data_IF_244897256246
#
_entry.id   IF_244897256246
#
_cell.length_a   1.000
_cell.length_b   1.000
_cell.length_c   1.000
_cell.angle_alpha   90.00
_cell.angle_beta   90.00
_cell.angle_gamma   90.00
#
_symmetry.space_group_name_H-M   'P 1'
#
loop_
_entity.id
_entity.type
_entity.pdbx_description
1 polymer ?
#
# COMPACT_ATOMS: atom_id res chain seq x y z
N UNK A 1 67.08 -9.26 -11.76
CA UNK A 1 66.71 -8.57 -10.42
C UNK A 1 65.44 -7.92 -10.28
N UNK A 2 65.13 -8.71 -9.09
CA UNK A 2 63.94 -8.68 -8.65
C UNK A 2 63.95 -7.27 -7.64
N UNK A 3 62.33 -6.78 -7.80
CA UNK A 3 61.63 -6.18 -6.55
C UNK A 3 60.52 -6.23 -6.78
N UNK A 4 60.37 -7.49 -5.32
CA UNK A 4 59.31 -7.76 -4.73
C UNK A 4 59.08 -6.09 -3.76
N UNK A 5 58.02 -5.41 -3.70
CA UNK A 5 57.50 -4.43 -2.85
C UNK A 5 56.33 -5.46 -1.77
N UNK A 6 56.67 -5.77 -0.63
CA UNK A 6 55.85 -6.23 0.40
C UNK A 6 55.48 -5.56 0.84
N UNK A 7 54.37 -5.14 0.93
CA UNK A 7 53.34 -4.31 2.17
C UNK A 7 52.55 -5.53 2.76
N UNK A 8 52.56 -5.01 4.05
CA UNK A 8 52.02 -5.44 5.40
C UNK A 8 50.83 -5.42 6.10
N UNK A 9 50.21 -7.07 6.12
CA UNK A 9 49.26 -6.39 7.14
C UNK A 9 49.99 -6.13 8.32
N UNK A 10 48.95 -5.68 8.79
CA UNK A 10 48.75 -5.64 10.60
C UNK A 10 48.65 -4.14 11.04
N UNK A 11 47.03 -3.77 11.21
CA UNK A 11 46.61 -2.46 11.86
C UNK A 11 45.05 -2.79 12.42
N UNK A 12 44.90 -3.11 13.45
CA UNK A 12 44.22 -2.97 14.58
C UNK A 12 42.70 -2.92 14.35
N UNK A 13 41.51 -3.60 15.05
CA UNK A 13 40.01 -3.39 15.11
C UNK A 13 40.08 -2.73 15.79
N UNK A 14 39.45 -1.77 15.87
CA UNK A 14 38.71 -0.77 16.41
C UNK A 14 37.23 -0.73 15.93
N UNK A 15 36.27 -1.36 17.35
CA UNK A 15 34.74 -1.33 16.97
C UNK A 15 34.78 0.05 17.63
N UNK A 16 34.17 1.04 16.29
CA UNK A 16 32.99 2.29 17.04
C UNK A 16 32.69 2.58 15.70
N UNK A 17 31.41 2.88 14.93
CA UNK A 17 30.47 3.19 14.12
C UNK A 17 30.96 2.45 12.81
N UNK A 18 29.94 1.43 12.79
CA UNK A 18 29.81 0.08 11.02
C UNK A 18 29.10 1.47 10.31
N UNK A 19 29.84 2.21 9.63
CA UNK A 19 29.52 3.09 8.33
C UNK A 19 30.53 2.94 7.32
N UNK A 20 31.23 1.50 7.51
CA UNK A 20 32.29 1.47 6.31
C UNK A 20 31.55 0.35 5.27
N UNK A 21 32.43 0.84 4.36
CA UNK A 21 32.12 0.10 2.82
C UNK A 21 33.22 -1.42 3.17
N UNK A 22 32.79 -2.63 3.25
CA UNK A 22 33.55 -3.76 3.29
C UNK A 22 34.07 -3.79 1.40
N UNK A 23 35.20 -3.81 1.46
CA UNK A 23 36.50 -3.85 -0.10
C UNK A 23 36.67 -4.76 -0.87
N UNK A 24 36.27 -5.93 -0.21
CA UNK A 24 37.13 -6.93 -0.29
C UNK A 24 37.50 -7.79 -1.94
N UNK A 25 35.79 -7.41 -1.99
CA UNK A 25 35.61 -8.06 -3.66
C UNK A 25 36.05 -6.70 -4.65
N UNK A 26 36.58 -5.73 -4.63
CA UNK A 26 36.52 -4.52 -5.52
C UNK A 26 36.99 -4.78 -6.63
N UNK A 27 38.32 -5.50 -7.01
CA UNK A 27 39.04 -5.91 -7.93
C UNK A 27 38.29 -7.44 -8.77
N UNK A 28 37.39 -7.95 -8.13
CA UNK A 28 36.74 -9.06 -8.61
C UNK A 28 36.01 -8.28 -10.00
N UNK A 29 36.27 -8.98 -11.06
CA UNK A 29 35.67 -8.65 -12.75
C UNK A 29 34.19 -9.36 -12.61
N UNK A 30 33.10 -8.65 -12.92
CA UNK A 30 32.14 -8.82 -12.62
C UNK A 30 31.42 -9.10 -14.20
N UNK A 31 30.37 -9.93 -14.79
CA UNK A 31 29.80 -9.38 -15.81
C UNK A 31 28.67 -9.27 -15.66
N UNK A 32 27.93 -8.02 -16.53
CA UNK A 32 26.43 -7.88 -16.68
C UNK A 32 25.69 -8.05 -17.74
N UNK A 33 25.02 -9.39 -17.26
CA UNK A 33 24.06 -9.45 -18.61
C UNK A 33 22.54 -8.74 -18.30
N UNK A 34 22.20 -8.01 -19.81
CA UNK A 34 20.58 -7.13 -19.71
C UNK A 34 20.06 -8.47 -20.65
N UNK A 35 19.20 -9.35 -19.96
CA UNK A 35 18.31 -10.15 -20.08
C UNK A 35 16.99 -9.20 -20.44
N UNK A 36 15.90 -9.86 -21.41
CA UNK A 36 14.54 -10.01 -21.41
C UNK A 36 13.71 -10.22 -20.11
N UNK A 37 12.69 -9.30 -19.77
CA UNK A 37 11.84 -9.60 -18.54
C UNK A 37 11.08 -11.30 -18.37
N UNK A 38 11.13 -12.26 -19.75
CA UNK A 38 10.64 -13.14 -19.58
C UNK A 38 11.84 -14.04 -19.26
N UNK A 39 12.74 -13.95 -19.50
CA UNK A 39 13.41 -14.60 -19.14
C UNK A 39 14.39 -14.29 -17.50
N UNK A 40 13.92 -13.45 -16.92
CA UNK A 40 14.37 -13.03 -15.86
C UNK A 40 13.62 -13.20 -14.74
N UNK A 41 12.32 -13.69 -15.21
CA UNK A 41 10.94 -13.90 -14.33
C UNK A 41 11.00 -15.56 -14.53
N UNK A 42 11.51 -16.56 -15.25
CA UNK A 42 12.06 -17.72 -15.89
C UNK A 42 12.87 -18.73 -14.80
N UNK A 43 13.89 -17.82 -14.72
CA UNK A 43 14.95 -18.02 -13.44
C UNK A 43 14.46 -17.93 -12.15
N UNK A 44 13.85 -16.62 -12.14
CA UNK A 44 13.41 -16.07 -10.82
C UNK A 44 11.77 -17.20 -10.37
N UNK A 45 11.31 -17.94 -11.08
CA UNK A 45 10.33 -18.75 -10.50
C UNK A 45 11.08 -20.19 -10.70
N UNK A 46 12.45 -20.32 -10.84
CA UNK A 46 13.29 -21.54 -11.06
C UNK A 46 13.94 -21.52 -9.70
N UNK A 47 14.46 -20.55 -9.08
CA UNK A 47 14.87 -20.52 -8.20
C UNK A 47 14.45 -20.69 -6.62
N UNK A 48 12.95 -19.77 -6.68
CA UNK A 48 11.80 -20.47 -5.87
C UNK A 48 11.71 -22.11 -6.02
N UNK A 49 11.61 -22.89 -6.75
CA UNK A 49 10.52 -23.99 -6.92
C UNK A 49 12.15 -24.85 -6.85
N UNK A 50 12.96 -24.04 -6.33
CA UNK A 50 14.34 -25.40 -5.95
C UNK A 50 14.10 -25.11 -4.56
N UNK A 51 14.26 -24.29 -3.97
CA UNK A 51 14.12 -24.23 -2.18
C UNK A 51 13.10 -24.86 -1.97
N UNK A 52 12.22 -25.48 -2.65
CA UNK A 52 10.79 -25.94 -1.93
C UNK A 52 11.25 -27.48 -1.68
N UNK A 53 12.06 -27.80 -2.98
CA UNK A 53 12.01 -29.21 -3.19
C UNK A 53 13.24 -29.99 -2.22
N UNK A 54 13.88 -29.18 -1.39
CA UNK A 54 14.96 -29.14 -0.14
C UNK A 54 14.42 -29.67 1.31
N UNK A 55 13.07 -29.63 1.39
CA UNK A 55 12.54 -30.31 2.55
C UNK A 55 11.78 -31.00 2.45
N UNK A 56 12.13 -32.17 1.79
CA UNK A 56 11.59 -33.88 1.48
C UNK A 56 12.09 -34.64 2.04
N UNK A 57 12.15 -34.96 3.27
CA UNK A 57 13.21 -36.13 4.09
C UNK A 57 12.71 -37.45 3.68
N UNK A 58 13.20 -37.82 2.31
CA UNK A 58 13.28 -39.47 2.04
C UNK A 58 14.19 -39.92 2.36
N UNK A 59 15.02 -40.40 2.75
CA UNK A 59 16.09 -41.35 3.04
C UNK A 59 15.06 -43.16 2.94
N UNK A 60 15.26 -43.08 1.44
CA UNK A 60 15.87 -44.20 0.67
C UNK A 60 16.33 -44.34 -0.48
N UNK A 61 17.56 -44.99 -0.12
CA UNK A 61 18.29 -44.84 -1.70
C UNK A 61 17.93 -45.95 -2.56
N UNK A 62 17.93 -44.95 -4.09
CA UNK A 62 18.65 -45.53 -5.47
C UNK A 62 18.59 -44.59 -6.21
N UNK A 63 20.15 -44.26 -6.63
CA UNK A 63 21.01 -43.64 -7.18
C UNK A 63 20.69 -42.79 -7.90
N UNK A 64 20.73 -41.17 -7.70
CA UNK A 64 20.18 -40.09 -8.21
C UNK A 64 20.97 -40.21 -9.72
N UNK A 65 19.98 -39.68 -10.86
CA UNK A 65 21.06 -40.36 -12.00
C UNK A 65 21.66 -39.03 -12.30
N UNK A 66 23.04 -39.41 -12.75
CA UNK A 66 24.22 -38.33 -12.33
C UNK A 66 24.51 -37.04 -13.08
N UNK A 67 23.06 -36.50 -13.94
CA UNK A 67 22.45 -35.47 -14.68
C UNK A 67 21.67 -34.20 -14.01
N UNK A 68 21.65 -34.24 -12.79
CA UNK A 68 21.10 -32.86 -12.47
C UNK A 68 21.97 -31.58 -11.75
N UNK A 69 22.73 -31.21 -12.44
CA UNK A 69 23.48 -29.95 -12.24
C UNK A 69 22.03 -29.36 -13.25
N UNK A 70 21.25 -28.67 -12.14
CA UNK A 70 20.22 -27.66 -12.42
C UNK A 70 20.67 -26.18 -12.80
N UNK A 71 21.23 -26.70 -14.00
CA UNK A 71 21.64 -25.01 -14.77
C UNK A 71 20.24 -24.30 -15.58
N UNK A 72 20.55 -22.98 -15.34
CA UNK A 72 19.66 -22.44 -15.53
C UNK A 72 19.63 -22.10 -17.35
N UNK A 73 20.28 -22.24 -17.53
CA UNK A 73 20.89 -21.98 -19.10
C UNK A 73 21.90 -22.68 -19.66
N UNK A 74 22.40 -23.02 -20.72
CA UNK A 74 23.74 -23.18 -21.55
C UNK A 74 24.27 -22.06 -22.40
N UNK A 75 25.48 -21.78 -21.93
CA UNK A 75 26.24 -20.65 -22.86
C UNK A 75 26.75 -21.16 -23.90
N UNK A 76 27.03 -21.10 -25.22
CA UNK A 76 27.64 -21.33 -26.15
C UNK A 76 28.08 -20.72 -26.22
N UNK A 77 30.00 -20.33 -26.45
CA UNK A 77 30.67 -19.54 -27.50
C UNK A 77 31.23 -20.09 -28.59
N UNK A 78 30.50 -19.77 -29.59
CA UNK A 78 30.86 -20.25 -30.59
C UNK A 78 32.18 -18.87 -31.31
N UNK A 79 33.63 -19.65 -31.86
CA UNK A 79 34.78 -19.10 -32.68
C UNK A 79 34.82 -19.30 -33.65
N UNK A 80 34.23 -18.48 -34.76
CA UNK A 80 35.34 -18.68 -36.20
C UNK A 80 36.38 -18.64 -36.45
N UNK A 81 37.46 -19.04 -36.73
CA UNK A 81 39.11 -19.15 -36.63
C UNK A 81 39.74 -18.86 -37.61
N UNK A 82 38.68 -18.41 -38.72
CA UNK A 82 39.24 -17.49 -40.15
C UNK A 82 38.63 -16.58 -39.90
N UNK A 83 37.85 -15.60 -38.66
CA UNK A 83 37.32 -14.51 -38.60
C UNK A 83 38.94 -13.64 -38.13
N UNK A 84 38.93 -12.45 -38.53
CA UNK A 84 39.73 -11.74 -37.31
C UNK A 84 38.99 -11.08 -36.06
N UNK A 85 39.90 -11.31 -35.57
CA UNK A 85 39.72 -10.52 -33.91
C UNK A 85 38.44 -9.61 -33.81
N UNK A 86 39.02 -8.74 -34.86
CA UNK A 86 38.53 -7.33 -34.68
C UNK A 86 36.73 -7.85 -35.13
N UNK A 87 36.48 -8.53 -35.90
CA UNK A 87 35.17 -8.82 -36.53
C UNK A 87 34.39 -9.21 -34.88
N UNK A 88 32.97 -8.47 -35.10
CA UNK A 88 32.18 -8.68 -33.84
C UNK A 88 31.73 -9.89 -34.42
N UNK A 89 31.58 -10.85 -35.08
CA UNK A 89 30.88 -12.16 -35.61
C UNK A 89 32.11 -13.27 -35.32
N UNK A 90 33.41 -13.11 -35.22
CA UNK A 90 34.48 -13.97 -35.16
C UNK A 90 34.19 -14.81 -33.34
N UNK A 91 33.18 -14.52 -32.28
CA UNK A 91 33.03 -14.79 -31.04
C UNK A 91 31.52 -14.76 -31.19
N UNK A 92 30.23 -15.85 -31.12
CA UNK A 92 29.25 -15.52 -31.59
C UNK A 92 29.04 -15.95 -29.97
N UNK A 93 28.23 -15.62 -29.23
CA UNK A 93 27.79 -16.20 -27.85
C UNK A 93 26.17 -15.79 -27.61
N UNK A 94 25.81 -17.45 -28.05
CA UNK A 94 24.32 -17.90 -27.95
C UNK A 94 23.97 -18.76 -26.08
N UNK A 95 22.83 -18.46 -26.33
CA UNK A 95 21.94 -19.14 -24.54
C UNK A 95 20.86 -19.80 -24.97
N UNK A 96 20.74 -20.99 -24.40
CA UNK A 96 20.09 -21.69 -24.72
C UNK A 96 19.47 -21.92 -22.99
N UNK A 97 18.15 -21.89 -23.01
CA UNK A 97 17.34 -21.91 -21.88
C UNK A 97 17.15 -23.27 -21.48
N UNK A 98 17.25 -23.75 -20.20
CA UNK A 98 17.42 -25.47 -19.66
C UNK A 98 15.22 -25.30 -19.64
N UNK A 99 14.79 -24.59 -19.43
CA UNK A 99 13.43 -24.16 -19.10
C UNK A 99 12.65 -23.59 -19.92
N UNK A 100 11.19 -23.63 -20.86
CA UNK A 100 10.79 -22.89 -21.18
C UNK A 100 9.07 -22.65 -20.03
N UNK A 101 9.20 -21.87 -19.47
CA UNK A 101 8.20 -21.74 -18.80
C UNK A 101 6.76 -21.19 -19.36
N UNK A 102 6.81 -20.44 -20.28
CA UNK A 102 5.62 -20.36 -21.44
C UNK A 102 5.99 -20.69 -22.28
N UNK A 103 4.80 -21.25 -23.13
CA UNK A 103 4.46 -22.23 -23.89
C UNK A 103 4.73 -21.21 -25.27
N UNK A 104 5.00 -20.08 -25.43
CA UNK A 104 5.93 -19.33 -26.49
C UNK A 104 6.80 -18.15 -26.35
N UNK A 105 7.48 -18.79 -25.21
CA UNK A 105 9.13 -18.08 -24.55
C UNK A 105 9.95 -18.68 -25.38
N UNK A 106 10.60 -17.43 -26.06
CA UNK A 106 11.70 -18.18 -27.15
C UNK A 106 12.82 -18.91 -26.14
N UNK A 107 13.39 -19.98 -26.68
CA UNK A 107 14.01 -21.07 -26.24
C UNK A 107 15.90 -20.49 -25.95
N UNK A 108 16.43 -19.79 -28.03
CA UNK A 108 17.50 -19.80 -27.61
C UNK A 108 17.65 -18.21 -28.08
N UNK A 109 19.05 -17.34 -27.49
CA UNK A 109 19.08 -15.75 -27.43
C UNK A 109 20.89 -15.75 -27.80
N UNK A 110 20.60 -15.12 -28.69
CA UNK A 110 22.08 -14.24 -28.78
C UNK A 110 22.26 -13.34 -27.62
N UNK A 111 23.60 -13.49 -27.55
CA UNK A 111 24.02 -12.22 -26.10
C UNK A 111 25.11 -11.57 -27.32
N UNK A 112 24.97 -10.19 -27.22
CA UNK A 112 25.84 -9.24 -28.12
C UNK A 112 26.90 -8.58 -27.04
N UNK A 113 28.13 -8.57 -26.86
CA UNK A 113 28.97 -8.57 -26.04
C UNK A 113 29.41 -6.86 -26.52
N UNK A 114 29.71 -5.93 -25.32
CA UNK A 114 29.74 -4.88 -25.44
C UNK A 114 30.81 -4.47 -24.42
N UNK A 115 32.03 -3.66 -25.12
CA UNK A 115 33.12 -3.20 -24.01
C UNK A 115 33.03 -1.95 -23.81
N UNK A 116 32.33 -1.33 -24.77
CA UNK A 116 32.47 -0.12 -23.92
C UNK A 116 31.26 0.47 -23.55
N UNK A 117 31.56 0.81 -22.27
CA UNK A 117 30.01 1.30 -21.32
C UNK A 117 30.66 1.91 -19.81
N UNK A 118 29.87 2.59 -19.27
CA UNK A 118 30.57 3.65 -18.43
C UNK A 118 31.04 2.95 -17.16
N UNK A 119 32.62 3.17 -16.37
CA UNK A 119 32.91 2.06 -15.35
C UNK A 119 31.89 2.18 -14.02
N UNK A 120 31.35 0.52 -13.69
CA UNK A 120 30.33 0.05 -12.70
C UNK A 120 30.91 -0.35 -12.12
N UNK A 121 30.43 -0.42 -10.67
CA UNK A 121 30.75 -1.40 -9.72
C UNK A 121 29.68 -2.09 -9.26
N UNK A 122 29.37 -3.13 -8.20
CA UNK A 122 28.32 -3.52 -8.05
C UNK A 122 28.73 -3.57 -6.56
N UNK A 123 27.55 -2.69 -5.84
CA UNK A 123 27.69 -3.22 -4.25
C UNK A 123 26.16 -4.05 -3.85
N UNK A 124 26.65 -4.82 -2.72
CA UNK A 124 25.57 -5.49 -2.13
C UNK A 124 25.36 -5.05 -0.71
N UNK A 125 24.00 -4.97 -0.63
CA UNK A 125 23.76 -4.51 1.06
C UNK A 125 22.88 -5.73 1.51
N UNK A 126 23.72 -6.02 2.99
CA UNK A 126 22.45 -7.46 3.70
C UNK A 126 21.45 -6.35 4.64
N UNK A 127 20.88 -7.42 4.60
CA UNK A 127 19.15 -6.95 5.56
C UNK A 127 19.56 -6.64 7.32
N UNK A 128 20.81 -6.28 7.59
CA UNK A 128 21.99 -6.00 8.85
C UNK A 128 22.28 -4.69 8.50
N UNK A 129 21.87 -4.12 7.08
CA UNK A 129 22.67 -2.57 6.90
C UNK A 129 23.83 -2.71 6.45
N UNK A 130 24.79 -3.60 6.23
CA UNK A 130 26.10 -3.68 6.26
C UNK A 130 26.27 -3.45 4.46
N UNK A 131 27.22 -2.76 3.85
CA UNK A 131 27.01 -2.28 2.52
C UNK A 131 28.86 -2.97 2.49
N UNK A 132 28.86 -3.61 1.12
CA UNK A 132 30.28 -4.30 0.63
C UNK A 132 30.27 -3.75 -0.93
N UNK A 133 31.30 -4.20 -1.29
CA UNK A 133 31.65 -3.48 -2.83
C UNK A 133 32.00 -5.46 -3.44
N UNK A 134 31.47 -5.77 -4.27
CA UNK A 134 31.52 -7.10 -4.88
C UNK A 134 31.85 -7.29 -5.98
N UNK A 135 32.16 -5.74 -6.89
CA UNK A 135 33.16 -6.52 -7.84
C UNK A 135 33.56 -5.05 -9.22
N UNK A 136 33.88 -4.90 -10.18
CA UNK A 136 33.64 -4.01 -11.40
C UNK A 136 33.52 -4.86 -12.43
N UNK A 137 32.55 -3.93 -12.75
CA UNK A 137 31.90 -4.78 -14.39
C UNK A 137 33.08 -4.57 -15.20
N UNK A 138 33.34 -5.83 -16.09
CA UNK A 138 34.45 -5.72 -16.77
C UNK A 138 33.68 -5.98 -18.51
N UNK A 139 32.67 -6.64 -18.62
CA UNK A 139 32.02 -7.06 -19.81
C UNK A 139 30.82 -6.98 -19.64
N UNK A 140 29.67 -5.89 -20.59
CA UNK A 140 28.23 -6.58 -20.65
C UNK A 140 27.77 -6.61 -21.81
N UNK A 141 26.87 -7.88 -21.70
CA UNK A 141 25.64 -8.34 -22.59
C UNK A 141 24.61 -8.19 -22.73
N UNK A 142 23.98 -7.88 -23.95
CA UNK A 142 22.61 -7.64 -24.42
C UNK A 142 22.56 -8.78 -24.64
N UNK A 143 21.30 -9.03 -24.37
CA UNK A 143 20.86 -10.34 -24.82
C UNK A 143 19.20 -10.15 -25.70
N UNK A 144 19.17 -11.06 -26.73
CA UNK A 144 18.23 -10.77 -27.87
C UNK A 144 17.99 -12.07 -28.27
N UNK A 145 16.75 -12.27 -28.42
CA UNK A 145 15.78 -13.25 -29.53
C UNK A 145 16.81 -13.91 -30.48
N UNK A 146 17.10 -15.06 -30.21
CA UNK A 146 18.14 -16.04 -31.69
C UNK A 146 17.28 -16.40 -32.77
N UNK A 147 17.92 -16.04 -34.06
CA UNK A 147 17.46 -16.36 -35.28
C UNK A 147 16.51 -17.38 -35.22
N UNK A 148 17.08 -18.63 -34.77
CA UNK A 148 16.43 -19.97 -34.38
C UNK A 148 14.98 -19.90 -33.57
N UNK A 149 14.49 -19.09 -32.56
CA UNK A 149 13.50 -18.83 -31.87
C UNK A 149 12.43 -17.21 -32.30
N UNK A 150 12.94 -16.57 -33.59
CA UNK A 150 12.14 -15.77 -33.86
C UNK A 150 10.59 -15.64 -34.31
N UNK A 151 10.27 -16.79 -34.46
CA UNK A 151 8.66 -17.79 -34.34
C UNK A 151 7.95 -16.95 -33.31
N UNK A 152 8.42 -18.10 -32.03
CA UNK A 152 8.10 -17.90 -30.86
C UNK A 152 8.09 -16.70 -30.53
N UNK A 153 9.05 -15.84 -30.10
CA UNK A 153 9.45 -14.25 -30.12
C UNK A 153 8.07 -13.55 -30.61
N UNK A 154 8.18 -13.60 -31.88
CA UNK A 154 7.05 -12.74 -32.88
C UNK A 154 5.34 -13.34 -32.11
N UNK A 155 4.97 -14.59 -31.60
CA UNK A 155 4.13 -14.91 -31.28
C UNK A 155 4.27 -14.29 -29.78
N UNK A 156 5.13 -13.83 -28.25
CA UNK A 156 5.26 -13.05 -27.58
C UNK A 156 4.95 -12.34 -27.50
N UNK A 157 5.48 -11.53 -28.88
CA UNK A 157 4.86 -10.26 -28.89
C UNK A 157 3.45 -9.73 -29.38
N UNK A 158 3.07 -10.61 -30.30
CA UNK A 158 1.57 -10.61 -30.47
C UNK A 158 0.42 -10.46 -29.29
N UNK A 159 0.70 -11.91 -28.57
CA UNK A 159 0.02 -11.88 -27.40
C UNK A 159 -0.02 -10.93 -26.15
N UNK A 160 1.47 -10.46 -26.06
CA UNK A 160 1.51 -8.84 -25.35
C UNK A 160 0.83 -7.76 -26.03
N UNK A 161 0.84 -7.62 -27.27
CA UNK A 161 0.20 -6.51 -27.98
C UNK A 161 -1.62 -7.10 -27.90
N UNK A 162 -1.77 -8.00 -27.84
CA UNK A 162 -3.44 -8.15 -27.79
C UNK A 162 -3.92 -8.07 -26.01
N UNK A 163 -3.16 -8.41 -25.38
CA UNK A 163 -2.75 -8.62 -23.85
C UNK A 163 -3.38 -7.49 -23.22
N UNK A 164 -2.44 -6.08 -23.82
CA UNK A 164 -2.45 -4.98 -23.71
C UNK A 164 -3.64 -4.10 -24.21
N UNK A 165 -4.19 -4.18 -25.43
CA UNK A 165 -5.17 -3.86 -26.36
C UNK A 165 -6.66 -4.31 -25.52
N UNK A 166 -6.81 -5.62 -25.00
CA UNK A 166 -7.83 -5.32 -24.20
C UNK A 166 -8.04 -4.23 -22.76
N UNK A 167 -9.09 -3.30 -23.30
CA UNK A 167 -9.42 -2.77 -22.03
C UNK A 167 -9.76 -3.00 -21.15
N UNK A 168 -8.75 -2.93 -19.96
CA UNK A 168 -9.77 -3.56 -18.85
C UNK A 168 -10.76 -2.34 -17.92
N UNK A 169 -10.47 -0.97 -18.60
CA UNK A 169 -11.88 -0.38 -18.54
C UNK A 169 -12.98 -0.12 -19.18
N UNK A 170 -14.28 -0.26 -18.90
CA UNK A 170 -15.42 -0.42 -19.41
C UNK A 170 -16.11 0.61 -18.81
N UNK A 171 -16.60 1.75 -20.05
CA UNK A 171 -17.02 3.28 -19.59
C UNK A 171 -18.80 2.03 -20.11
N UNK A 172 -19.36 2.63 -18.99
CA UNK A 172 -20.76 2.28 -18.37
C UNK A 172 -21.23 3.23 -18.61
N UNK A 173 -22.58 3.23 -19.81
CA UNK A 173 -23.53 4.57 -20.34
C UNK A 173 -24.42 4.50 -19.27
N UNK A 174 -25.01 5.40 -19.07
CA UNK A 174 -25.60 5.72 -18.20
C UNK A 174 -26.80 5.77 -18.46
N UNK A 175 -27.77 4.92 -18.70
CA UNK A 175 -29.26 4.70 -19.89
C UNK A 175 -30.12 5.37 -19.42
N UNK A 176 -30.00 6.16 -17.65
CA UNK A 176 -31.22 7.07 -17.32
C UNK A 176 -30.61 8.49 -17.61
N UNK A 177 -30.30 9.04 -18.26
CA UNK A 177 -29.81 10.65 -18.95
C UNK A 177 -31.02 11.15 -18.58
N UNK A 178 -31.78 11.58 -17.65
CA UNK A 178 -33.12 12.34 -17.23
C UNK A 178 -31.98 13.39 -16.36
N UNK A 179 -32.15 14.63 -16.35
CA UNK A 179 -30.96 15.47 -15.81
C UNK A 179 -31.20 15.58 -14.17
N UNK A 180 -31.95 14.74 -13.70
CA UNK A 180 -32.09 14.86 -12.07
C UNK A 180 -30.83 14.00 -11.91
N UNK A 181 -29.73 13.05 -12.48
CA UNK A 181 -28.48 12.52 -12.40
C UNK A 181 -27.57 13.48 -12.48
N UNK A 182 -27.99 13.87 -13.43
CA UNK A 182 -26.55 14.91 -14.51
C UNK A 182 -26.20 16.27 -14.02
N UNK A 183 -27.42 17.03 -12.97
CA UNK A 183 -26.95 17.85 -12.46
C UNK A 183 -25.82 17.57 -10.96
N UNK A 184 -24.77 18.34 -11.25
CA UNK A 184 -23.93 18.25 -9.76
C UNK A 184 -24.23 18.66 -8.34
N UNK A 185 -24.27 17.96 -7.88
CA UNK A 185 -25.19 17.62 -6.43
C UNK A 185 -24.68 18.93 -5.59
N UNK A 186 -24.98 20.56 -5.33
CA UNK A 186 -23.99 21.55 -5.01
C UNK A 186 -23.68 21.03 -3.54
N UNK A 187 -22.37 21.08 -3.28
CA UNK A 187 -21.21 20.83 -2.61
C UNK A 187 -21.61 20.72 -0.78
N UNK A 188 -22.41 21.42 -0.86
CA UNK A 188 -23.16 21.09 0.68
C UNK A 188 -23.68 19.72 1.15
N UNK A 189 -24.17 19.11 -0.11
CA UNK A 189 -24.04 17.50 0.78
C UNK A 189 -23.76 16.34 0.55
N UNK A 190 -22.34 16.50 0.07
CA UNK A 190 -21.43 15.08 -0.51
C UNK A 190 -20.70 14.89 1.08
N UNK A 191 -20.50 15.34 2.19
CA UNK A 191 -20.11 14.79 3.57
C UNK A 191 -21.28 14.23 4.53
N UNK A 192 -21.87 12.92 4.05
CA UNK A 192 -22.65 12.01 4.87
C UNK A 192 -22.48 10.66 4.34
N UNK A 193 -21.69 9.84 5.01
CA UNK A 193 -21.26 8.51 4.98
C UNK A 193 -22.26 7.77 5.03
N UNK A 194 -22.18 6.94 2.92
CA UNK A 194 -23.80 6.04 3.14
C UNK A 194 -24.45 4.95 3.78
N UNK A 195 -25.61 5.54 4.41
CA UNK A 195 -26.61 4.88 5.83
C UNK A 195 -27.55 3.83 4.48
N UNK A 196 -27.06 2.56 4.41
CA UNK A 196 -28.23 1.47 3.92
C UNK A 196 -29.59 2.16 4.12
N UNK A 197 -30.24 2.37 2.71
CA UNK A 197 -31.62 2.71 2.73
C UNK A 197 -32.90 1.71 3.62
N UNK A 198 -33.20 1.69 5.13
CA UNK A 198 -34.09 1.95 6.10
C UNK A 198 -35.19 2.40 5.13
N UNK A 199 -36.17 1.49 4.54
CA UNK A 199 -37.81 2.37 3.91
C UNK A 199 -38.37 3.49 5.00
N UNK A 200 -37.84 4.74 5.14
CA UNK A 200 -38.45 5.97 5.31
C UNK A 200 -39.24 6.23 5.05
N UNK A 201 -40.45 6.16 5.37
CA UNK A 201 -41.47 6.61 5.05
C UNK A 201 -41.29 8.67 5.03
N UNK A 202 -41.99 8.91 3.10
CA UNK A 202 -41.74 10.38 3.52
C UNK A 202 -42.73 11.02 4.47
N UNK A 203 -41.37 11.82 5.06
CA UNK A 203 -41.92 12.59 6.48
C UNK A 203 -42.58 13.65 5.51
N UNK A 204 -43.97 13.96 6.23
CA UNK A 204 -44.65 15.32 5.30
C UNK A 204 -43.78 16.23 5.86
N UNK A 205 -44.11 17.58 4.78
CA UNK A 205 -43.32 18.81 4.82
C UNK A 205 -43.55 19.36 6.35
N UNK A 206 -42.14 19.80 6.41
CA UNK A 206 -42.07 21.20 7.43
C UNK A 206 -43.02 22.05 7.45
N UNK A 207 -43.42 21.75 8.50
CA UNK A 207 -44.98 22.54 9.19
C UNK A 207 -43.78 24.09 9.72
N UNK A 208 -43.95 25.10 9.18
CA UNK A 208 -43.47 26.10 9.93
C UNK A 208 -44.19 26.47 11.38
N UNK A 209 -44.09 25.67 12.29
CA UNK A 209 -44.61 26.15 13.31
C UNK A 209 -44.09 27.15 14.05
N UNK A 210 -44.55 28.04 13.51
CA UNK A 210 -44.05 29.32 14.44
C UNK A 210 -44.12 28.85 16.04
N UNK A 211 -43.07 28.35 16.67
CA UNK A 211 -43.17 28.06 18.00
C UNK A 211 -43.71 29.34 18.51
N UNK A 212 -44.89 28.92 19.02
CA UNK A 212 -45.55 30.26 20.32
C UNK A 212 -44.89 30.30 21.81
N UNK A 213 -44.40 31.35 22.14
CA UNK A 213 -43.61 31.61 23.46
C UNK A 213 -44.61 31.55 24.23
N UNK A 214 -44.23 30.13 25.06
CA UNK A 214 -45.02 30.02 26.68
C UNK A 214 -44.82 31.45 27.23
N UNK A 215 -45.89 31.07 28.60
CA UNK A 215 -45.83 32.19 29.31
C UNK A 215 -44.81 32.02 30.38
N UNK A 216 -43.89 32.55 31.12
CA UNK A 216 -42.86 32.68 31.92
C UNK A 216 -43.44 31.60 33.04
N UNK A 217 -44.34 32.47 33.82
CA UNK A 217 -44.86 31.36 35.15
C UNK A 217 -45.20 30.16 34.41
N UNK A 218 -46.06 29.78 33.44
CA UNK A 218 -46.20 28.18 33.42
C UNK A 218 -44.87 27.51 32.85
N UNK A 219 -43.88 28.05 31.91
CA UNK A 219 -42.44 27.82 31.84
C UNK A 219 -41.41 26.95 32.95
N UNK A 220 -41.33 27.68 34.09
CA UNK A 220 -41.03 27.59 35.16
C UNK A 220 -41.43 26.35 36.30
N UNK A 221 -43.05 25.92 36.14
CA UNK A 221 -43.95 25.28 36.56
C UNK A 221 -43.51 23.58 35.67
N UNK A 222 -43.15 24.15 34.43
CA UNK A 222 -42.97 22.69 33.53
C UNK A 222 -41.22 22.41 34.22
N UNK A 223 -40.61 23.35 34.29
CA UNK A 223 -39.17 23.11 34.47
C UNK A 223 -38.90 22.40 35.61
N UNK A 224 -39.66 23.08 36.55
CA UNK A 224 -39.60 21.61 38.11
C UNK A 224 -39.62 20.26 37.78
N UNK A 225 -41.14 20.58 37.49
CA UNK A 225 -41.33 19.09 37.28
C UNK A 225 -40.66 18.31 36.43
N UNK A 226 -39.73 18.50 35.49
CA UNK A 226 -38.90 18.46 34.62
C UNK A 226 -37.91 18.08 35.44
N UNK A 227 -37.25 18.60 36.17
CA UNK A 227 -35.94 18.52 36.96
C UNK A 227 -36.56 17.39 38.47
N UNK A 228 -37.78 17.71 38.47
CA UNK A 228 -38.32 16.47 39.65
C UNK A 228 -37.46 15.13 39.19
N UNK A 229 -38.20 15.02 37.56
CA UNK A 229 -37.96 13.68 37.03
C UNK A 229 -36.99 13.22 37.36
N UNK A 230 -35.54 14.61 36.60
CA UNK A 230 -34.17 13.89 36.32
C UNK A 230 -33.22 15.12 37.42
N UNK A 231 -32.37 14.79 37.94
CA UNK A 231 -31.95 16.16 38.28
C UNK A 231 -30.17 16.85 37.35
N UNK A 232 -30.26 16.40 36.75
CA UNK A 232 -29.47 17.44 35.51
C UNK A 232 -30.19 17.08 34.41
N UNK A 233 -30.55 18.03 33.63
CA UNK A 233 -30.65 18.60 32.05
C UNK A 233 -30.17 19.08 31.57
N UNK A 234 -29.64 18.09 30.53
CA UNK A 234 -28.53 19.26 29.10
C UNK A 234 -29.75 20.46 28.25
N UNK A 235 -29.54 21.32 27.48
CA UNK A 235 -30.11 22.58 26.82
C UNK A 235 -30.89 21.89 25.49
N UNK A 236 -30.56 21.23 24.97
CA UNK A 236 -30.54 20.15 23.51
C UNK A 236 -32.08 19.17 23.68
N UNK A 237 -32.32 18.62 25.60
CA UNK A 237 -33.15 17.71 25.81
C UNK A 237 -34.07 18.69 26.53
N UNK A 238 -34.11 19.94 27.11
CA UNK A 238 -34.80 20.77 27.20
C UNK A 238 -35.69 21.58 26.02
N UNK A 239 -34.81 21.70 25.38
CA UNK A 239 -35.27 22.24 23.85
C UNK A 239 -36.78 21.34 23.47
N UNK A 240 -36.20 20.14 23.40
CA UNK A 240 -36.96 18.71 22.62
C UNK A 240 -38.34 18.67 23.56
N UNK A 241 -38.05 18.35 24.80
CA UNK A 241 -39.30 18.35 25.74
C UNK A 241 -40.15 19.46 25.79
N UNK A 242 -39.81 20.73 25.47
CA UNK A 242 -40.63 21.91 26.04
C UNK A 242 -40.85 22.48 24.55
N UNK A 243 -40.13 22.46 23.60
CA UNK A 243 -40.71 22.56 22.30
C UNK A 243 -39.99 24.17 22.37
N UNK A 244 -39.56 24.73 23.01
CA UNK A 244 -39.49 26.05 23.43
C UNK A 244 -38.35 26.62 22.33
N UNK A 245 -37.93 27.72 22.26
CA UNK A 245 -37.03 28.63 21.65
C UNK A 245 -35.54 28.68 22.41
N UNK A 246 -34.82 27.94 22.07
CA UNK A 246 -33.03 27.61 22.98
C UNK A 246 -33.00 28.95 23.36
N UNK A 247 -33.27 30.57 22.49
CA UNK A 247 -32.96 32.00 23.70
C UNK A 247 -33.84 31.73 24.49
N UNK A 248 -35.12 31.85 25.07
CA UNK A 248 -35.87 32.13 25.66
C UNK A 248 -35.69 30.58 26.54
N UNK A 249 -36.01 29.65 26.32
CA UNK A 249 -35.04 28.83 27.69
C UNK A 249 -33.56 28.87 28.25
N UNK A 250 -32.93 29.76 27.52
CA UNK A 250 -31.49 29.93 28.36
C UNK A 250 -31.65 31.23 29.64
N UNK A 251 -33.06 32.05 29.15
CA UNK A 251 -33.54 33.07 29.99
C UNK A 251 -33.55 32.69 31.18
N UNK A 252 -34.20 31.83 31.11
CA UNK A 252 -35.52 30.86 32.04
C UNK A 252 -34.43 30.47 32.75
N UNK A 253 -33.34 29.49 32.12
CA UNK A 253 -32.56 28.94 32.85
C UNK A 253 -31.20 29.80 33.78
N UNK A 254 -31.18 30.54 32.94
CA UNK A 254 -29.97 31.74 33.76
C UNK A 254 -30.94 32.11 35.36
N UNK A 255 -31.98 31.92 35.52
CA UNK A 255 -32.29 32.52 36.87
C UNK A 255 -32.99 31.19 37.76
N UNK A 256 -33.06 29.91 37.02
CA UNK A 256 -33.22 29.27 37.97
C UNK A 256 -32.20 28.23 38.55
N UNK A 257 -31.34 27.42 37.47
CA UNK A 257 -30.92 26.86 37.33
C UNK A 257 -29.33 27.28 37.25
N UNK A 258 -28.18 25.92 37.78
CA UNK A 258 -26.89 26.90 37.87
C UNK A 258 -26.08 25.30 36.59
N UNK A 259 -25.45 26.41 35.92
CA UNK A 259 -24.95 25.51 34.70
C UNK A 259 -23.34 24.52 35.50
N UNK A 260 -23.58 23.47 35.11
CA UNK A 260 -22.52 22.59 35.14
C UNK A 260 -21.18 22.69 34.45
N UNK A 261 -20.26 23.37 34.54
CA UNK A 261 -18.91 23.07 33.63
C UNK A 261 -17.74 22.21 33.79
N UNK A 262 -18.14 21.40 34.84
CA UNK A 262 -16.83 20.47 35.32
C UNK A 262 -17.42 19.13 35.66
N UNK A 263 -16.57 17.93 35.34
CA UNK A 263 -17.32 16.61 35.83
C UNK A 263 -17.89 15.95 34.87
N UNK A 264 -18.66 14.41 35.20
CA UNK A 264 -19.37 14.02 34.52
C UNK A 264 -20.10 14.34 33.93
N UNK A 265 -21.29 15.42 34.54
CA UNK A 265 -22.87 15.99 34.03
C UNK A 265 -22.20 17.75 33.28
N UNK A 266 -21.08 17.73 32.91
CA UNK A 266 -20.90 18.76 31.97
C UNK A 266 -21.40 18.89 31.14
N UNK A 267 -22.06 20.36 30.71
CA UNK A 267 -22.86 20.86 30.07
C UNK A 267 -24.49 20.33 30.14
N UNK A 268 -24.88 20.02 31.41
CA UNK A 268 -26.17 19.89 31.77
C UNK A 268 -26.30 20.85 33.19
N UNK A 269 -27.65 21.51 33.26
CA UNK A 269 -28.32 22.14 33.89
C UNK A 269 -28.77 21.54 35.09
N UNK A 270 -28.57 22.09 36.25
CA UNK A 270 -28.83 21.58 37.66
C UNK A 270 -29.74 22.95 38.24
N UNK A 271 -31.23 22.15 39.24
CA UNK A 271 -31.75 23.91 39.61
C UNK A 271 -30.80 24.13 41.26
N UNK A 272 -30.96 25.28 41.31
CA UNK A 272 -30.21 26.24 42.23
C UNK A 272 -30.73 25.33 43.72
N UNK A 273 -29.79 25.09 44.73
CA UNK A 273 -30.17 24.37 45.61
C UNK A 273 -31.31 25.28 46.39
N UNK A 274 -31.15 26.08 46.41
CA UNK A 274 -32.63 27.15 47.42
C UNK A 274 -34.01 26.12 46.93
N UNK A 275 -34.39 26.34 45.17
CA UNK A 275 -35.68 26.05 44.52
C UNK A 275 -35.79 24.46 45.29
N UNK A 276 -34.80 24.07 45.52
CA UNK A 276 -34.52 22.12 46.20
C UNK A 276 -35.47 21.68 47.07
N UNK A 277 -35.33 23.19 48.12
CA UNK A 277 -36.08 22.37 49.68
C UNK A 277 -37.46 23.22 49.32
N UNK A 278 -37.85 24.11 48.16
CA UNK A 278 -39.34 24.49 48.61
C UNK A 278 -40.64 23.47 47.97
N UNK A 279 -40.12 22.60 48.24
CA UNK A 279 -41.28 21.75 47.37
C UNK A 279 -41.79 20.13 48.71
N UNK A 280 -41.09 20.78 49.96
CA UNK A 280 -41.05 19.73 50.81
C UNK A 280 -41.87 20.41 51.64
N UNK A 281 -42.55 21.60 51.56
CA UNK A 281 -43.64 21.92 52.79
C UNK A 281 -44.60 22.94 52.18
N UNK A 282 -45.81 22.16 51.53
CA UNK A 282 -47.50 22.50 51.95
C UNK A 282 -47.87 21.10 51.71
N UNK A 283 -48.14 20.59 52.29
CA UNK A 283 -49.47 19.78 53.14
C UNK A 283 -49.86 20.13 54.42
N UNK A 284 -51.10 20.26 54.76
CA UNK A 284 -51.65 20.97 55.76
C UNK A 284 -51.69 20.23 57.14
N UNK A 285 -51.80 21.15 58.16
CA UNK A 285 -51.67 20.99 59.72
C UNK A 285 -53.20 21.46 60.12
N UNK A 286 -54.01 20.85 60.55
CA UNK A 286 -54.70 21.06 61.24
C UNK A 286 -55.89 21.88 60.58
#
# INVERSE_FOLDING_TARGET
MEKKQKTSNGGVSNNNNKEGIETSNQNTPVWLLKCPPVVSRSWMSQSTNNTTAIGSDDLNASTPPPNSSRYLAKLTLSIDPLASDDDPLSRQFTMEMAKNDSENAPKCYSLDMRKDHIPMCVFSQANEGKIAVEGKVLQKFDMKPHSESIQDYSRLCRERTNKYMVKTRQVKVIENDRGEHMMPKPAILSSMPSIPKAKINPVPAKSDSRRIRRDRMEMEGIMFKLFENQPNWTLKQLIQATEQPEQFLKDILKELCVYNNRGTNQGSYELKPEYRRSIKEEEPNQ
#
